data_IF_746312590455
#
_entry.id   IF_746312590455
#
_cell.length_a   1.000
_cell.length_b   1.000
_cell.length_c   1.000
_cell.angle_alpha   90.00
_cell.angle_beta   90.00
_cell.angle_gamma   90.00
#
_symmetry.space_group_name_H-M   'P 1'
#
loop_
_entity.id
_entity.type
_entity.pdbx_description
1 polymer ?
#
# COMPACT_ATOMS: atom_id res chain seq x y z
N UNK A 1 3.08 -16.40 12.18
CA UNK A 1 2.04 -15.75 11.54
C UNK A 1 2.11 -13.96 12.39
N UNK A 2 2.54 -13.72 13.60
CA UNK A 2 2.57 -12.20 14.71
C UNK A 2 3.80 -11.49 13.31
N UNK A 3 4.67 -11.67 13.46
CA UNK A 3 5.96 -11.52 12.54
C UNK A 3 5.20 -10.95 11.15
N UNK A 4 4.60 -11.15 10.22
CA UNK A 4 4.44 -11.17 9.14
C UNK A 4 3.70 -9.78 9.17
N UNK A 5 2.57 -9.41 10.11
CA UNK A 5 1.72 -8.58 10.10
C UNK A 5 2.44 -7.82 10.64
N UNK A 6 3.37 -7.37 11.28
CA UNK A 6 4.45 -6.32 11.94
C UNK A 6 5.21 -5.67 11.09
N UNK A 7 5.71 -6.80 10.45
CA UNK A 7 6.47 -6.43 9.44
C UNK A 7 5.59 -5.63 8.11
N UNK A 8 4.44 -6.16 8.20
CA UNK A 8 4.17 -5.06 6.73
C UNK A 8 3.77 -3.41 7.02
N UNK A 9 4.23 -2.90 5.78
CA UNK A 9 4.01 -0.76 5.79
C UNK A 9 2.76 -0.49 6.26
N UNK A 10 2.55 0.15 6.61
CA UNK A 10 1.32 0.77 6.96
C UNK A 10 0.92 1.41 5.44
N UNK A 11 0.18 1.65 5.39
CA UNK A 11 -1.12 2.30 3.75
C UNK A 11 0.35 2.77 3.21
N UNK A 12 0.27 4.58 3.65
CA UNK A 12 1.59 5.47 3.05
C UNK A 12 2.95 5.01 2.88
N UNK A 13 3.23 4.15 3.26
CA UNK A 13 4.63 3.55 3.70
C UNK A 13 4.47 2.45 2.23
N UNK A 14 3.75 1.71 1.70
CA UNK A 14 3.46 0.52 1.14
C UNK A 14 2.87 1.43 -0.14
N UNK A 15 2.58 2.81 -0.10
CA UNK A 15 2.01 3.44 -1.72
C UNK A 15 3.47 3.62 -1.87
N UNK A 16 4.18 4.07 -1.61
CA UNK A 16 5.75 4.90 -1.55
C UNK A 16 6.73 3.81 -2.08
N UNK A 17 6.46 2.54 -1.79
CA UNK A 17 6.97 1.00 -2.06
C UNK A 17 6.27 1.04 -3.62
N UNK A 18 5.26 0.97 -4.11
CA UNK A 18 4.81 0.99 -5.15
C UNK A 18 5.20 2.28 -5.49
N UNK A 19 5.18 3.22 -5.79
CA UNK A 19 5.80 4.25 -6.75
C UNK A 19 7.05 4.36 -6.84
N UNK A 20 8.23 3.52 -5.95
CA UNK A 20 9.57 3.32 -5.77
C UNK A 20 9.82 2.33 -7.23
N UNK A 21 8.46 1.25 -7.21
CA UNK A 21 8.70 0.35 -8.25
C UNK A 21 8.00 0.55 -9.56
N UNK A 22 8.10 2.08 -9.97
CA UNK A 22 8.18 2.81 -11.15
C UNK A 22 6.48 3.25 -11.29
N UNK A 23 5.63 2.81 -10.79
CA UNK A 23 4.38 3.18 -11.11
C UNK A 23 4.17 4.71 -10.36
N UNK A 24 3.00 5.44 -11.44
CA UNK A 24 2.66 6.79 -11.04
C UNK A 24 1.54 6.97 -10.80
N UNK A 25 0.77 7.78 -9.84
CA UNK A 25 -0.33 8.36 -9.21
C UNK A 25 -1.13 7.30 -8.10
N UNK A 26 0.05 7.06 -7.34
CA UNK A 26 -0.52 5.77 -6.78
C UNK A 26 -1.88 6.04 -5.31
N UNK A 27 -2.54 6.12 -5.31
CA UNK A 27 -4.03 6.10 -4.44
C UNK A 27 -3.84 4.56 -3.13
N UNK A 28 -4.38 5.00 -2.46
CA UNK A 28 -5.23 3.93 -1.97
C UNK A 28 -6.69 4.35 -1.53
N UNK A 29 -7.41 2.98 -0.74
CA UNK A 29 -8.47 3.34 -0.53
C UNK A 29 -8.51 2.61 0.93
N UNK A 30 -8.87 3.00 2.18
CA UNK A 30 -9.16 1.93 3.25
C UNK A 30 -10.62 1.32 3.87
N UNK A 31 -10.48 -0.51 3.60
CA UNK A 31 -11.81 -0.53 4.29
C UNK A 31 -11.69 -0.94 5.53
N UNK A 32 -12.83 -1.29 6.20
CA UNK A 32 -13.25 -1.09 7.27
C UNK A 32 -12.50 -0.69 8.56
N UNK A 33 -11.92 0.73 8.38
CA UNK A 33 -11.43 1.22 9.36
C UNK A 33 -9.43 0.70 9.02
N UNK A 34 -9.66 0.06 7.62
CA UNK A 34 -8.00 0.18 7.55
C UNK A 34 -7.38 -1.24 7.76
N UNK A 35 -8.58 -2.19 8.20
CA UNK A 35 -8.06 -3.71 8.19
C UNK A 35 -7.83 -4.08 6.87
N UNK A 36 -8.19 -4.03 5.89
CA UNK A 36 -7.99 -3.98 4.15
C UNK A 36 -7.44 -2.49 3.73
N UNK A 37 -6.98 -2.61 2.48
CA UNK A 37 -6.64 -1.07 2.03
C UNK A 37 -6.40 -1.90 0.31
N UNK A 38 -6.69 -0.99 -0.67
CA UNK A 38 -6.22 -1.12 -2.26
C UNK A 38 -5.61 -0.20 -2.56
N UNK A 39 -4.96 -0.71 -3.38
CA UNK A 39 -3.84 -0.06 -3.82
C UNK A 39 -4.26 0.53 -5.02
N UNK A 40 -3.67 1.80 -5.84
CA UNK A 40 -4.31 1.36 -7.63
C UNK A 40 -3.31 2.47 -8.00
N UNK A 41 -2.64 2.44 -9.32
CA UNK A 41 -1.70 3.09 -9.69
C UNK A 41 -1.35 2.62 -10.81
N UNK A 42 -0.92 3.44 -12.00
CA UNK A 42 -0.27 3.27 -13.22
C UNK A 42 1.19 3.16 -13.68
N UNK A 43 1.15 2.37 -14.21
CA UNK A 43 2.56 1.97 -14.73
C UNK A 43 3.03 2.69 -16.68
N UNK A 44 3.44 3.27 -16.42
CA UNK A 44 3.57 4.56 -17.64
C UNK A 44 5.01 3.98 -18.59
#
# INVERSE_FOLDING_TARGET
>A
LVESIRKFPNQPDFARMIERAGFSNVRFTNYTGGIAALHSGWKI
#
